data_IF_248134912213
#
_entry.id   IF_248134912213
#
_cell.length_a   1.000
_cell.length_b   1.000
_cell.length_c   1.000
_cell.angle_alpha   90.00
_cell.angle_beta   90.00
_cell.angle_gamma   90.00
#
_symmetry.space_group_name_H-M   'P 1'
#
loop_
_entity.id
_entity.type
_entity.pdbx_description
1 polymer ?
#
# COMPACT_ATOMS: atom_id res chain seq x y z
N UNK A 1 -18.41 40.40 -3.91
CA UNK A 1 -17.39 39.88 -4.88
C UNK A 1 -15.98 40.13 -4.45
N UNK A 2 -15.13 38.90 -4.61
CA UNK A 2 -13.94 39.18 -4.11
C UNK A 2 -13.05 40.03 -5.04
N UNK A 3 -11.91 40.68 -5.26
CA UNK A 3 -11.20 41.37 -5.79
C UNK A 3 -10.19 40.84 -6.42
N UNK A 4 -9.79 40.11 -7.46
CA UNK A 4 -8.41 39.75 -7.86
C UNK A 4 -7.38 39.96 -7.75
N UNK A 5 -6.43 40.37 -6.23
CA UNK A 5 -5.57 40.99 -5.92
C UNK A 5 -4.59 40.50 -6.78
N UNK A 6 -4.67 39.89 -7.57
CA UNK A 6 -3.46 39.24 -8.52
C UNK A 6 -2.97 40.08 -9.58
N UNK A 7 -4.13 40.73 -10.07
CA UNK A 7 -3.81 41.88 -11.34
C UNK A 7 -3.38 43.18 -10.18
N UNK A 8 -3.68 43.35 -9.31
CA UNK A 8 -3.10 44.85 -8.82
C UNK A 8 -1.60 44.38 -8.53
N UNK A 9 -1.72 43.18 -7.91
CA UNK A 9 0.34 43.16 -7.93
C UNK A 9 1.04 43.13 -8.91
N UNK A 10 0.34 43.32 -9.91
CA UNK A 10 1.17 43.37 -11.70
C UNK A 10 1.57 44.52 -12.14
N UNK A 11 0.26 45.43 -11.49
CA UNK A 11 0.26 46.94 -11.75
C UNK A 11 1.33 47.58 -11.29
N UNK A 12 1.67 47.36 -9.70
CA UNK A 12 2.33 48.34 -8.92
C UNK A 12 3.69 47.84 -8.94
N UNK A 13 4.00 46.69 -9.28
CA UNK A 13 5.97 45.95 -9.28
C UNK A 13 5.86 45.48 -10.60
N UNK A 14 6.51 46.97 -11.53
CA UNK A 14 7.87 47.34 -11.94
C UNK A 14 8.88 46.16 -12.31
N UNK A 15 8.93 44.87 -11.87
CA UNK A 15 9.43 43.83 -11.46
C UNK A 15 9.82 43.27 -13.01
N UNK A 16 10.95 43.89 -13.46
CA UNK A 16 11.99 43.16 -14.10
C UNK A 16 11.93 41.27 -14.32
N UNK A 17 10.90 40.82 -14.66
CA UNK A 17 11.07 39.02 -15.07
C UNK A 17 12.07 38.53 -15.10
N UNK A 18 13.34 38.78 -14.33
CA UNK A 18 14.41 37.94 -14.45
C UNK A 18 14.21 37.24 -12.85
N UNK A 19 13.11 36.45 -12.34
CA UNK A 19 12.78 35.45 -11.66
C UNK A 19 14.07 34.45 -13.13
N UNK A 20 14.67 34.47 -12.90
CA UNK A 20 16.28 33.25 -13.25
C UNK A 20 15.18 32.06 -12.80
N UNK A 21 14.15 31.22 -13.57
CA UNK A 21 13.57 30.23 -13.72
C UNK A 21 15.18 29.06 -13.64
N UNK A 22 16.27 29.58 -13.30
CA UNK A 22 17.26 28.57 -13.09
C UNK A 22 17.53 27.42 -11.57
N UNK A 23 16.34 27.69 -11.39
CA UNK A 23 15.95 26.62 -10.16
C UNK A 23 14.59 25.45 -11.08
N UNK A 24 15.21 25.42 -12.47
CA UNK A 24 14.37 24.19 -13.09
C UNK A 24 15.39 23.31 -12.38
N UNK A 25 15.10 22.32 -11.40
CA UNK A 25 15.71 21.41 -10.60
C UNK A 25 16.41 20.20 -11.62
N UNK A 26 17.52 19.91 -11.57
CA UNK A 26 17.91 19.19 -12.24
C UNK A 26 17.46 17.84 -12.06
N UNK A 27 16.42 17.97 -12.69
CA UNK A 27 15.43 16.96 -12.91
C UNK A 27 15.98 15.47 -13.41
N UNK A 28 17.11 15.81 -13.81
CA UNK A 28 18.49 14.13 -14.50
C UNK A 28 18.83 13.60 -12.73
N UNK A 29 18.94 14.32 -11.74
CA UNK A 29 19.86 13.70 -10.71
C UNK A 29 18.85 12.87 -9.67
N UNK A 30 17.44 13.13 -9.65
CA UNK A 30 16.16 12.93 -8.93
C UNK A 30 15.36 12.18 -9.98
N UNK A 31 15.42 11.71 -11.17
CA UNK A 31 14.60 11.12 -11.98
C UNK A 31 15.18 9.40 -11.28
N UNK A 32 16.00 8.92 -10.86
CA UNK A 32 16.09 7.78 -10.70
C UNK A 32 15.53 7.55 -9.39
N UNK A 33 15.17 8.24 -8.48
CA UNK A 33 15.09 8.08 -7.14
C UNK A 33 13.58 8.10 -6.97
N UNK A 34 12.73 8.88 -8.24
CA UNK A 34 11.28 9.21 -8.90
C UNK A 34 11.09 7.83 -9.21
N UNK A 35 11.88 7.17 -10.07
CA UNK A 35 11.50 6.19 -11.01
C UNK A 35 11.77 4.67 -9.90
N UNK A 36 12.03 4.69 -8.55
CA UNK A 36 12.21 3.81 -7.27
C UNK A 36 11.14 4.20 -6.17
N UNK A 37 10.81 5.80 -6.49
CA UNK A 37 9.61 5.71 -5.58
C UNK A 37 8.17 5.22 -6.56
N UNK A 38 7.86 5.21 -7.71
CA UNK A 38 7.00 4.96 -8.31
C UNK A 38 6.59 3.27 -8.63
N UNK A 39 7.82 2.45 -8.71
CA UNK A 39 7.59 1.17 -8.84
C UNK A 39 7.29 0.26 -7.05
N UNK A 40 7.92 1.24 -6.26
CA UNK A 40 7.35 0.90 -4.87
C UNK A 40 6.77 0.80 -5.15
N UNK A 41 5.47 2.40 -5.27
CA UNK A 41 3.76 2.61 -5.11
C UNK A 41 3.22 1.79 -5.89
N UNK A 42 3.89 1.38 -7.45
CA UNK A 42 2.95 0.38 -8.19
C UNK A 42 3.03 -1.18 -7.61
N UNK A 43 4.31 -1.47 -6.71
CA UNK A 43 4.09 -2.50 -5.88
C UNK A 43 3.02 -3.02 -4.92
N UNK A 44 2.99 -1.72 -4.10
CA UNK A 44 2.14 -1.68 -2.69
C UNK A 44 0.55 -1.55 -3.18
N UNK A 45 0.22 -1.05 -4.43
CA UNK A 45 -1.09 -1.32 -5.31
C UNK A 45 -1.10 -2.18 -5.95
N UNK A 46 -0.17 -3.06 -6.33
CA UNK A 46 -0.44 -4.73 -6.59
C UNK A 46 -0.98 -5.42 -5.58
N UNK A 47 -0.17 -5.50 -3.77
CA UNK A 47 -0.42 -5.80 -3.09
C UNK A 47 -1.84 -5.89 -2.18
N UNK A 48 -2.63 -4.25 -2.66
CA UNK A 48 -3.40 -3.68 -1.97
C UNK A 48 -4.57 -4.43 -3.18
N UNK A 49 -4.10 -4.71 -4.39
CA UNK A 49 -5.04 -5.46 -5.44
C UNK A 49 -5.44 -7.06 -4.82
N UNK A 50 -3.93 -7.91 -4.78
CA UNK A 50 -4.32 -9.12 -3.61
C UNK A 50 -4.92 -9.00 -2.39
N UNK A 51 -5.00 -8.06 -2.00
CA UNK A 51 -5.67 -8.03 -0.68
C UNK A 51 -7.32 -8.05 -1.22
N UNK A 52 -7.53 -7.84 -1.63
CA UNK A 52 -9.02 -7.14 -2.58
C UNK A 52 -9.52 -9.11 -3.01
N UNK A 53 -8.14 -8.99 -3.74
CA UNK A 53 -8.64 -10.76 -4.25
C UNK A 53 -8.70 -11.44 -3.00
N UNK A 54 -8.03 -11.75 -2.30
CA UNK A 54 -7.79 -12.31 -1.04
C UNK A 54 -9.46 -12.35 -0.39
N UNK A 55 -9.79 -11.15 -0.28
CA UNK A 55 -11.45 -11.11 0.57
C UNK A 55 -12.16 -11.40 -0.77
N UNK A 56 -11.99 -11.22 -1.48
CA UNK A 56 -13.53 -12.07 -2.55
C UNK A 56 -13.12 -13.82 -2.45
N UNK A 57 -12.62 -14.13 -2.49
CA UNK A 57 -11.82 -15.73 -2.58
C UNK A 57 -12.12 -16.34 -1.21
N UNK A 58 -11.58 -15.72 0.19
CA UNK A 58 -12.54 -15.57 1.38
C UNK A 58 -13.59 -15.75 1.40
N UNK A 59 -14.65 -15.01 0.78
CA UNK A 59 -16.34 -14.88 0.73
C UNK A 59 -16.69 -16.09 0.03
N UNK A 60 -16.06 -16.19 -1.26
CA UNK A 60 -16.75 -17.87 -1.81
C UNK A 60 -16.58 -18.97 -1.31
N UNK A 61 -15.45 -18.58 -0.34
CA UNK A 61 -15.00 -19.97 -0.12
C UNK A 61 -16.20 -20.12 1.60
N UNK A 62 -16.44 -19.00 2.08
CA UNK A 62 -17.42 -19.14 3.35
C UNK A 62 -19.05 -19.22 2.73
N UNK A 63 -19.45 -18.63 1.33
CA UNK A 63 -20.39 -18.91 0.50
C UNK A 63 -20.54 -20.56 0.41
N UNK A 64 -19.98 -20.84 -0.36
CA UNK A 64 -19.77 -22.51 -1.12
C UNK A 64 -20.44 -23.51 0.53
N UNK A 65 -21.00 -24.25 -0.23
CA UNK A 65 -21.56 -25.76 1.15
C UNK A 65 -20.15 -26.09 1.00
N UNK A 66 -19.52 -26.77 0.11
CA UNK A 66 -18.57 -27.51 -0.32
C UNK A 66 -17.39 -26.80 -0.41
N UNK A 67 -16.05 -27.56 -0.03
CA UNK A 67 -15.00 -27.02 -0.34
C UNK A 67 -14.63 -27.19 -1.72
N UNK A 68 -14.11 -26.10 -2.25
CA UNK A 68 -13.89 -25.96 -3.27
C UNK A 68 -12.01 -25.71 -3.79
N UNK A 69 -11.81 -27.24 -3.89
CA UNK A 69 -10.01 -27.05 -4.08
C UNK A 69 -9.24 -25.51 -4.65
N UNK A 70 -10.18 -25.54 -5.70
CA UNK A 70 -9.62 -24.96 -6.81
C UNK A 70 -9.48 -23.15 -6.12
N UNK A 71 -10.45 -23.00 -5.90
CA UNK A 71 -10.25 -21.42 -4.65
C UNK A 71 -9.45 -21.52 -3.64
N UNK A 72 -9.39 -22.80 -2.91
CA UNK A 72 -8.56 -22.90 -2.03
C UNK A 72 -6.59 -22.34 -2.54
N UNK A 73 -6.64 -23.08 -3.47
CA UNK A 73 -5.27 -23.16 -4.14
C UNK A 73 -4.56 -22.12 -4.76
N UNK A 74 -5.86 -21.35 -4.95
CA UNK A 74 -5.77 -19.58 -5.22
C UNK A 74 -5.53 -18.90 -4.53
N UNK A 75 -6.15 -19.44 -3.15
CA UNK A 75 -5.84 -18.59 -1.64
C UNK A 75 -4.33 -18.79 -1.26
N UNK A 76 -4.14 -19.55 -1.35
CA UNK A 76 -2.13 -20.32 -1.15
C UNK A 76 -1.74 -19.77 -2.17
N UNK A 77 -2.10 -19.32 -3.46
CA UNK A 77 -1.31 -18.69 -4.53
C UNK A 77 -0.84 -17.18 -4.09
N UNK A 78 -1.87 -16.71 -3.73
CA UNK A 78 -2.55 -14.92 -3.30
C UNK A 78 -1.70 -15.31 -2.19
N UNK A 79 -1.46 -15.58 -0.98
CA UNK A 79 -0.86 -15.63 0.24
C UNK A 79 0.36 -15.55 -0.32
N UNK A 80 1.21 -16.58 -1.16
CA UNK A 80 2.85 -16.69 -0.94
C UNK A 80 2.95 -15.41 -2.30
N UNK A 81 2.05 -14.68 -3.31
CA UNK A 81 2.66 -13.76 -3.84
C UNK A 81 2.85 -12.35 -2.76
N UNK A 82 1.63 -11.96 -2.24
CA UNK A 82 1.30 -11.17 -1.12
C UNK A 82 2.69 -11.20 -0.13
N UNK A 83 3.37 -12.19 0.05
CA UNK A 83 4.33 -12.36 1.44
C UNK A 83 5.48 -12.17 0.39
N UNK A 84 5.81 -12.20 -0.82
CA UNK A 84 6.97 -11.92 -1.78
C UNK A 84 6.81 -10.88 -1.96
N UNK A 85 6.12 -10.18 -2.66
CA UNK A 85 6.12 -8.77 -2.80
C UNK A 85 5.97 -7.59 -1.75
N UNK A 86 5.86 -8.03 -0.56
CA UNK A 86 5.64 -7.51 1.00
C UNK A 86 7.16 -7.42 1.20
N UNK A 87 8.01 -8.54 1.42
CA UNK A 87 9.08 -8.74 1.23
C UNK A 87 10.35 -7.99 0.68
N UNK A 88 9.76 -7.47 -0.80
CA UNK A 88 10.00 -6.93 -1.64
C UNK A 88 10.49 -5.48 -1.44
N UNK A 89 9.32 -4.68 -1.01
CA UNK A 89 8.73 -3.65 -0.59
C UNK A 89 9.54 -3.21 0.65
N UNK A 90 9.34 -3.94 2.04
CA UNK A 90 10.22 -4.09 3.02
C UNK A 90 11.30 -3.44 2.84
N UNK A 91 11.79 -4.55 1.93
CA UNK A 91 13.83 -4.40 1.53
C UNK A 91 14.01 -3.42 1.05
N UNK A 92 13.38 -2.74 -0.40
CA UNK A 92 13.20 -1.57 -1.29
C UNK A 92 13.71 -0.39 -0.18
N UNK A 93 12.22 -0.28 0.57
CA UNK A 93 12.30 0.44 1.98
C UNK A 93 13.16 0.98 2.77
N UNK A 94 13.87 -0.20 3.51
CA UNK A 94 15.11 -0.34 3.80
C UNK A 94 16.09 0.28 3.44
N UNK A 95 16.66 0.29 2.27
CA UNK A 95 17.72 0.59 1.21
C UNK A 95 17.12 1.76 0.84
N UNK A 96 16.25 2.39 0.49
CA UNK A 96 15.07 3.91 0.44
C UNK A 96 16.20 4.61 1.52
N UNK A 97 15.96 4.53 2.88
CA UNK A 97 15.99 4.41 3.82
C UNK A 97 17.74 5.02 4.43
N UNK A 98 18.37 3.90 4.11
CA UNK A 98 20.01 3.54 3.70
C UNK A 98 20.74 4.82 3.26
N UNK A 99 19.93 4.89 1.99
CA UNK A 99 20.75 5.60 1.29
C UNK A 99 20.61 7.28 1.58
N UNK A 100 19.26 7.54 2.27
CA UNK A 100 18.96 8.84 2.29
C UNK A 100 19.53 9.23 3.43
N UNK A 101 20.00 8.12 4.73
CA UNK A 101 21.33 8.63 5.87
C UNK A 101 22.71 8.42 5.40
N UNK A 102 23.16 8.07 4.03
CA UNK A 102 24.57 7.89 4.07
C UNK A 102 24.73 9.47 3.07
N UNK A 103 23.76 9.83 2.28
CA UNK A 103 23.48 10.98 1.90
C UNK A 103 23.74 12.53 2.74
N UNK A 104 22.64 12.38 3.83
CA UNK A 104 22.76 13.11 4.89
C UNK A 104 24.00 12.99 6.00
N UNK A 105 25.12 11.95 5.92
CA UNK A 105 25.81 11.74 6.50
C UNK A 105 27.06 12.42 5.83
N UNK A 106 26.87 12.63 4.09
CA UNK A 106 27.90 13.26 3.00
C UNK A 106 27.46 14.99 2.80
N UNK A 107 26.85 15.33 3.66
CA UNK A 107 26.22 16.43 3.53
C UNK A 107 25.57 17.02 2.28
N UNK A 108 25.19 16.14 1.63
CA UNK A 108 23.95 16.81 0.74
C UNK A 108 23.26 17.64 0.95
N UNK A 109 22.37 17.62 -0.35
CA UNK A 109 21.21 18.85 -0.69
C UNK A 109 20.17 18.90 0.61
N UNK A 110 19.75 19.79 1.53
CA UNK A 110 18.73 19.96 2.53
C UNK A 110 17.52 19.78 1.77
N UNK A 111 17.37 20.42 0.62
CA UNK A 111 15.96 20.82 -0.24
C UNK A 111 15.76 18.69 -0.70
N UNK A 112 16.76 18.47 -1.20
CA UNK A 112 16.63 16.87 -1.82
C UNK A 112 16.28 15.78 -0.84
N UNK A 113 17.42 15.62 0.14
CA UNK A 113 17.13 15.36 1.58
C UNK A 113 15.55 15.62 2.36
N UNK A 114 15.10 16.34 2.21
CA UNK A 114 13.40 16.41 2.36
C UNK A 114 12.90 15.97 2.03
N UNK A 115 12.91 16.09 0.45
CA UNK A 115 11.89 15.78 -0.79
C UNK A 115 11.92 14.08 -0.68
N UNK A 116 13.11 13.70 -0.30
CA UNK A 116 13.19 11.57 -0.09
C UNK A 116 12.92 11.71 1.14
N UNK A 117 13.08 12.12 1.95
CA UNK A 117 12.40 11.71 3.66
C UNK A 117 10.46 11.78 3.22
N UNK A 118 9.92 12.58 2.59
CA UNK A 118 8.78 13.01 2.53
C UNK A 118 7.64 11.51 1.72
N UNK A 119 8.56 11.31 0.66
CA UNK A 119 8.50 10.20 -0.22
C UNK A 119 8.78 8.80 1.07
N UNK A 120 9.76 8.58 1.42
CA UNK A 120 9.77 7.33 2.26
C UNK A 120 9.05 7.22 3.20
N UNK A 121 8.65 8.28 3.95
CA UNK A 121 7.40 8.50 4.95
C UNK A 121 6.12 8.07 4.59
N UNK A 122 5.81 8.50 3.36
CA UNK A 122 3.98 8.50 2.43
C UNK A 122 4.12 7.32 1.67
N UNK A 123 5.00 6.40 1.10
CA UNK A 123 5.08 4.80 0.89
C UNK A 123 5.19 4.06 2.32
N UNK A 124 6.02 4.48 3.21
CA UNK A 124 5.84 3.85 4.25
C UNK A 124 4.51 3.65 5.22
N UNK A 125 3.90 4.61 5.01
CA UNK A 125 2.38 4.73 5.97
C UNK A 125 1.74 3.81 4.59
N UNK A 126 1.59 4.11 3.77
CA UNK A 126 0.70 3.40 2.52
C UNK A 126 1.24 1.74 2.57
N UNK A 127 2.28 1.35 2.59
CA UNK A 127 2.50 0.12 2.79
C UNK A 127 1.99 -0.42 4.12
N UNK A 128 2.43 0.36 5.09
CA UNK A 128 1.62 -0.45 6.98
C UNK A 128 0.10 -0.40 6.78
N UNK A 129 -0.41 0.56 5.99
CA UNK A 129 -2.16 0.27 6.22
C UNK A 129 -2.39 -0.85 4.90
N UNK A 130 -1.49 -1.15 4.01
CA UNK A 130 -2.19 -2.26 2.68
C UNK A 130 -1.73 -3.46 3.88
N UNK A 131 -0.96 -3.53 4.53
CA UNK A 131 -0.26 -4.58 5.66
C UNK A 131 -1.34 -5.08 6.57
N UNK A 132 -1.96 -4.14 7.12
CA UNK A 132 -3.20 -3.87 8.62
C UNK A 132 -3.89 -4.54 7.51
N UNK A 133 -4.49 -3.97 6.29
CA UNK A 133 -5.58 -4.29 6.19
C UNK A 133 -5.63 -5.60 5.39
N UNK A 134 -4.65 -6.62 4.62
CA UNK A 134 -4.40 -7.88 4.85
C UNK A 134 -4.62 -8.56 6.15
N UNK A 135 -3.82 -8.32 7.26
CA UNK A 135 -4.14 -8.81 8.55
C UNK A 135 -5.25 -9.34 8.91
N UNK A 136 -6.22 -7.86 8.66
CA UNK A 136 -7.64 -7.21 9.20
C UNK A 136 -8.16 -8.78 8.28
N UNK A 137 -8.58 -8.87 7.02
CA UNK A 137 -8.97 -9.86 6.25
C UNK A 137 -8.51 -11.14 6.58
N UNK A 138 -6.91 -11.39 7.03
CA UNK A 138 -7.40 -12.89 7.02
C UNK A 138 -7.80 -13.28 8.52
N UNK A 139 -7.56 -12.53 9.66
CA UNK A 139 -8.09 -12.65 10.96
C UNK A 139 -9.88 -12.88 10.85
N UNK A 140 -10.46 -11.89 10.06
CA UNK A 140 -12.21 -11.83 10.17
C UNK A 140 -12.24 -13.22 9.27
N UNK A 141 -11.56 -13.84 8.37
CA UNK A 141 -11.88 -14.91 7.54
C UNK A 141 -11.63 -16.37 8.65
N UNK A 142 -10.59 -16.18 9.13
CA UNK A 142 -10.08 -17.17 10.70
C UNK A 142 -11.39 -17.04 11.33
N UNK A 143 -12.13 -16.22 11.75
CA UNK A 143 -12.99 -16.10 12.50
C UNK A 143 -14.42 -16.65 12.01
N UNK A 144 -14.95 -15.90 11.23
CA UNK A 144 -15.56 -16.49 10.11
C UNK A 144 -15.88 -17.93 9.77
N UNK A 145 -14.86 -18.69 9.32
CA UNK A 145 -14.57 -19.76 9.20
C UNK A 145 -14.64 -20.67 10.59
N UNK A 146 -14.54 -20.23 11.47
CA UNK A 146 -14.32 -21.22 12.79
C UNK A 146 -16.16 -21.14 13.17
N UNK A 147 -16.89 -19.96 13.33
CA UNK A 147 -18.14 -19.86 13.51
C UNK A 147 -19.34 -20.64 12.83
N UNK A 148 -18.74 -20.99 11.19
CA UNK A 148 -19.43 -21.85 10.17
C UNK A 148 -19.16 -23.17 10.82
N UNK A 149 -17.87 -23.95 10.96
CA UNK A 149 -17.80 -25.05 11.68
C UNK A 149 -18.10 -25.37 12.84
N UNK A 150 -18.47 -24.42 13.78
CA UNK A 150 -18.70 -24.74 14.98
C UNK A 150 -20.54 -24.79 14.97
N UNK A 151 -21.25 -24.15 13.92
CA UNK A 151 -22.63 -24.72 13.75
C UNK A 151 -22.33 -25.78 12.52
N UNK A 152 -22.13 -26.44 11.78
CA UNK A 152 -21.80 -27.12 10.95
C UNK A 152 -22.05 -28.71 11.86
N UNK A 153 -20.74 -28.55 13.48
CA UNK A 153 -21.07 -29.29 14.36
C UNK A 153 -21.91 -29.54 15.11
N UNK A 154 -23.10 -28.54 15.62
CA UNK A 154 -24.04 -28.10 16.71
C UNK A 154 -25.07 -29.04 15.69
N UNK A 155 -25.60 -28.72 14.38
CA UNK A 155 -26.33 -29.29 13.81
C UNK A 155 -26.50 -30.89 13.14
N UNK A 156 -24.97 -31.39 13.18
CA UNK A 156 -24.76 -33.09 13.20
C UNK A 156 -25.06 -33.62 14.71
N UNK A 157 -24.99 -33.07 15.64
CA UNK A 157 -25.56 -33.74 16.97
C UNK A 157 -27.04 -33.74 17.48
N UNK A 158 -27.41 -32.61 16.70
CA UNK A 158 -28.75 -32.55 16.70
C UNK A 158 -29.84 -33.04 15.94
N UNK A 159 -29.55 -33.42 14.53
CA UNK A 159 -30.10 -34.72 13.94
C UNK A 159 -29.71 -35.86 14.48
N UNK A 160 -29.04 -36.25 15.32
CA UNK A 160 -28.49 -37.79 15.68
C UNK A 160 -29.32 -38.04 17.02
N UNK A 161 -30.44 -37.02 17.49
CA UNK A 161 -31.05 -37.15 18.64
C UNK A 161 -32.79 -37.06 18.31
N UNK A 162 -33.18 -37.83 17.09
CA UNK A 162 -34.18 -37.46 17.09
C UNK A 162 -34.68 -39.62 16.79
N UNK A 163 -35.24 -39.90 18.69
CA UNK A 163 -35.96 -41.35 18.92
C UNK A 163 -36.88 -41.67 18.40
N UNK A 164 -37.28 -42.72 17.31
CA UNK A 164 -38.02 -43.45 16.98
C UNK A 164 -39.09 -44.33 18.10
#
# INVERSE_FOLDING_TARGET
MPKDLLAALKEENGINNRISNDSFVDSSYLSGFFSQVEQLRGEIDKIAALVAEIKQKHSEILAAPNQDERTKARVEEIMAEIKQRAGGVRSALKQLDLSIQQEENAGGDVADLRIKRGQHQTIGRRFVEVMQEYSKAQTDYRDANKKRILRQMAIGRECVCSPA
#
